data_IF_450696138988
#
_entry.id   IF_450696138988
#
_cell.length_a   1.000
_cell.length_b   1.000
_cell.length_c   1.000
_cell.angle_alpha   90.00
_cell.angle_beta   90.00
_cell.angle_gamma   90.00
#
_symmetry.space_group_name_H-M   'P 1'
#
loop_
_entity.id
_entity.type
_entity.pdbx_description
1 polymer ?
#
# COMPACT_ATOMS: atom_id res chain seq x y z
N UNK A 1 18.84 5.23 -21.61
CA UNK A 1 19.33 5.19 -20.44
C UNK A 1 18.19 5.61 -19.33
N UNK A 2 18.15 5.05 -18.57
CA UNK A 2 16.68 4.84 -17.19
C UNK A 2 17.22 5.95 -16.91
N UNK A 3 16.19 7.26 -16.27
CA UNK A 3 16.03 7.78 -15.56
C UNK A 3 15.36 7.78 -13.96
N UNK A 4 16.03 7.97 -12.67
CA UNK A 4 15.51 7.13 -11.49
C UNK A 4 14.77 8.23 -10.34
N UNK A 5 14.03 8.40 -10.21
CA UNK A 5 13.84 9.85 -9.30
C UNK A 5 13.50 9.48 -8.28
N UNK A 6 13.79 9.63 -6.87
CA UNK A 6 13.23 9.36 -5.55
C UNK A 6 12.76 10.35 -4.62
N UNK A 7 11.62 10.12 -4.19
CA UNK A 7 10.97 10.84 -3.51
C UNK A 7 10.38 10.42 -2.12
N UNK A 8 10.42 10.79 -0.99
CA UNK A 8 9.61 10.81 0.37
C UNK A 8 8.42 11.12 0.65
N UNK A 9 7.65 10.05 0.71
CA UNK A 9 6.20 10.00 0.74
C UNK A 9 5.97 10.23 2.81
N UNK A 10 6.85 9.60 3.78
CA UNK A 10 6.23 9.25 4.80
C UNK A 10 7.98 9.44 5.33
N UNK A 11 8.62 10.39 6.35
CA UNK A 11 9.43 10.34 6.94
C UNK A 11 8.69 11.60 7.97
N UNK A 12 8.59 10.35 9.81
CA UNK A 12 8.23 11.15 10.54
C UNK A 12 8.50 9.81 11.68
N UNK A 13 8.16 10.47 12.90
CA UNK A 13 7.89 9.22 14.07
C UNK A 13 6.61 9.38 14.68
N UNK A 14 5.56 9.14 14.79
CA UNK A 14 4.33 8.82 15.24
C UNK A 14 3.46 8.27 16.60
N UNK A 15 3.04 8.71 16.70
CA UNK A 15 2.38 7.89 17.95
C UNK A 15 1.57 6.43 17.38
N UNK A 16 1.80 5.06 17.73
CA UNK A 16 1.33 3.43 16.78
C UNK A 16 -0.11 3.80 16.08
N UNK A 17 -1.11 4.65 16.90
CA UNK A 17 -2.22 4.73 16.56
C UNK A 17 -2.23 5.68 14.97
N UNK A 18 -1.61 7.31 14.93
CA UNK A 18 -1.41 7.69 13.93
C UNK A 18 -0.96 7.24 13.03
N UNK A 19 0.24 6.48 13.45
CA UNK A 19 1.25 5.70 12.06
C UNK A 19 0.20 5.04 11.21
N UNK A 20 -0.99 4.05 12.04
CA UNK A 20 -1.98 2.99 11.69
C UNK A 20 -2.78 3.28 10.64
N UNK A 21 -3.28 4.42 11.15
CA UNK A 21 -4.28 5.17 9.95
C UNK A 21 -3.55 5.46 8.82
N UNK A 22 -2.44 6.57 8.78
CA UNK A 22 -1.82 7.15 7.44
C UNK A 22 -1.52 5.45 6.61
N UNK A 23 -0.96 4.48 7.11
CA UNK A 23 -0.82 3.08 6.75
C UNK A 23 -1.80 2.40 6.45
N UNK A 24 -2.67 2.36 6.99
CA UNK A 24 -4.37 1.96 6.99
C UNK A 24 -5.04 2.69 5.50
N UNK A 25 -4.81 4.19 5.46
CA UNK A 25 -5.89 4.65 4.16
C UNK A 25 -4.47 4.19 2.82
N UNK A 26 -3.02 4.46 2.86
CA UNK A 26 -2.60 4.18 1.89
C UNK A 26 -2.28 2.70 0.96
N UNK A 27 -2.52 1.77 1.85
CA UNK A 27 -3.26 -0.02 1.73
C UNK A 27 -4.62 0.34 1.26
N UNK A 28 -5.08 0.56 1.89
CA UNK A 28 -6.65 0.35 1.34
C UNK A 28 -7.04 1.83 0.13
N UNK A 29 -6.36 2.38 -0.57
CA UNK A 29 -6.75 3.01 -1.57
C UNK A 29 -5.77 2.25 -2.39
N UNK A 30 -4.61 1.54 -2.45
CA UNK A 30 -4.18 0.48 -3.61
C UNK A 30 -5.42 -0.56 -3.41
N UNK A 31 -6.02 -1.46 -2.38
CA UNK A 31 -7.03 -2.70 -2.45
C UNK A 31 -7.99 -1.68 -3.48
N UNK A 32 -8.52 -0.69 -2.81
CA UNK A 32 -9.56 -0.03 -3.86
C UNK A 32 -9.52 0.23 -5.26
N UNK A 33 -8.54 0.64 -5.69
CA UNK A 33 -7.44 0.63 -7.16
C UNK A 33 -7.70 -0.53 -7.96
N UNK A 34 -7.32 -1.38 -7.44
CA UNK A 34 -7.39 -3.15 -8.21
C UNK A 34 -8.77 -3.30 -8.39
N UNK A 35 -9.28 -3.07 -7.05
CA UNK A 35 -10.97 -3.89 -6.93
C UNK A 35 -11.54 -3.00 -8.24
N UNK A 36 -11.79 -1.81 -8.12
CA UNK A 36 -12.13 -1.06 -9.45
C UNK A 36 -11.61 -1.47 -10.64
N UNK A 37 -10.65 -2.00 -11.18
CA UNK A 37 -9.67 -2.12 -12.16
C UNK A 37 -9.93 -3.61 -12.28
N UNK A 38 -10.65 -4.51 -11.58
CA UNK A 38 -10.76 -5.82 -11.51
C UNK A 38 -12.24 -5.82 -12.00
N UNK A 39 -13.30 -4.89 -11.35
CA UNK A 39 -14.71 -5.06 -11.64
C UNK A 39 -14.87 -4.24 -13.42
N UNK A 40 -14.32 -3.10 -13.34
CA UNK A 40 -14.21 -2.43 -14.68
C UNK A 40 -13.53 -3.91 -15.74
N UNK A 41 -13.00 -4.22 -15.31
CA UNK A 41 -12.65 -6.17 -16.36
C UNK A 41 -13.67 -6.58 -16.51
N UNK A 42 -14.16 -7.37 -15.43
CA UNK A 42 -15.77 -8.15 -15.12
C UNK A 42 -16.43 -7.60 -16.21
N UNK A 43 -16.51 -6.59 -16.07
CA UNK A 43 -18.13 -5.85 -16.51
C UNK A 43 -17.57 -5.78 -18.31
N UNK A 44 -16.61 -5.29 -18.99
CA UNK A 44 -16.12 -5.32 -19.88
C UNK A 44 -15.87 -6.54 -20.83
N UNK A 45 -15.54 -6.95 -20.52
CA UNK A 45 -14.63 -8.49 -20.64
C UNK A 45 -15.23 -9.92 -20.78
N UNK A 46 -15.63 -9.84 -19.50
CA UNK A 46 -16.12 -11.23 -18.60
C UNK A 46 -15.47 -11.50 -17.87
N UNK A 47 -14.26 -10.88 -17.94
CA UNK A 47 -12.92 -12.01 -17.48
C UNK A 47 -12.06 -10.76 -16.08
N UNK A 48 -11.93 -11.42 -15.38
CA UNK A 48 -10.87 -10.36 -13.85
C UNK A 48 -9.68 -10.32 -14.67
N UNK A 49 -9.34 -8.52 -13.84
CA UNK A 49 -8.10 -8.44 -14.46
C UNK A 49 -6.57 -9.52 -14.12
N UNK A 50 -5.76 -9.87 -14.54
CA UNK A 50 -4.96 -11.17 -13.87
C UNK A 50 -3.97 -10.23 -13.05
N UNK A 51 -3.69 -9.08 -12.90
CA UNK A 51 -2.86 -8.30 -11.91
C UNK A 51 -3.61 -7.34 -10.88
N UNK A 52 -4.80 -7.58 -10.76
CA UNK A 52 -5.69 -7.49 -9.79
C UNK A 52 -5.97 -8.34 -8.89
N UNK A 53 -5.93 -9.40 -9.51
CA UNK A 53 -6.41 -11.03 -8.54
C UNK A 53 -5.14 -11.57 -7.88
N UNK A 54 -3.87 -10.85 -8.79
CA UNK A 54 -2.77 -11.63 -8.27
C UNK A 54 -1.96 -10.27 -6.73
N UNK A 55 -2.56 -8.86 -7.24
CA UNK A 55 -2.20 -8.01 -6.05
C UNK A 55 -2.99 -8.09 -5.03
N UNK A 56 -4.42 -7.94 -5.06
CA UNK A 56 -5.47 -7.88 -3.88
C UNK A 56 -5.12 -8.75 -2.93
N UNK A 57 -4.67 -10.20 -3.37
CA UNK A 57 -4.34 -11.36 -1.98
C UNK A 57 -3.38 -10.76 -1.08
N UNK A 58 -2.16 -10.09 -1.99
CA UNK A 58 -0.49 -9.65 -1.76
C UNK A 58 -0.77 -8.41 -0.72
N UNK A 59 -1.96 -7.21 -0.78
CA UNK A 59 -1.70 -6.19 -0.47
C UNK A 59 -2.45 -6.42 0.66
N UNK A 60 -4.04 -7.26 0.85
CA UNK A 60 -4.59 -7.48 1.94
C UNK A 60 -3.86 -8.52 3.28
N UNK A 61 -3.18 -9.29 2.60
CA UNK A 61 -1.62 -10.04 3.56
C UNK A 61 -0.93 -9.08 4.09
N UNK A 62 -0.78 -7.63 3.41
CA UNK A 62 0.80 -6.94 4.45
C UNK A 62 -0.18 -5.71 4.87
N UNK A 63 -1.47 -5.55 4.44
CA UNK A 63 -2.72 -4.67 5.55
C UNK A 63 -2.48 -5.42 6.76
N UNK A 64 -2.64 -6.39 6.67
CA UNK A 64 -3.01 -7.49 8.05
C UNK A 64 -1.65 -7.69 8.66
N UNK A 65 -0.67 -7.99 8.74
CA UNK A 65 0.75 -7.79 9.25
C UNK A 65 0.96 -6.32 9.58
N UNK A 66 0.55 -5.46 9.14
CA UNK A 66 0.61 -3.77 9.48
C UNK A 66 -0.29 -3.83 10.70
N UNK A 67 -1.05 -4.04 10.41
CA UNK A 67 -2.11 -4.06 11.70
C UNK A 67 -1.53 -4.68 12.74
N UNK A 68 -1.63 -5.62 12.97
CA UNK A 68 -0.98 -6.64 13.87
C UNK A 68 0.52 -5.85 14.45
N UNK A 69 1.49 -5.39 14.10
CA UNK A 69 2.36 -4.78 14.16
C UNK A 69 2.16 -2.93 14.94
N UNK A 70 0.85 -2.87 14.53
CA UNK A 70 0.28 -1.11 15.23
C UNK A 70 -0.61 -1.50 16.11
N UNK A 71 -1.07 -2.59 16.23
CA UNK A 71 -1.94 -3.19 17.75
C UNK A 71 -0.70 -3.55 18.62
N UNK A 72 0.41 -4.00 18.40
CA UNK A 72 1.48 -4.61 18.97
C UNK A 72 2.32 -3.53 19.63
N UNK A 73 2.63 -2.43 18.80
CA UNK A 73 2.72 -1.23 19.31
C UNK A 73 2.21 -0.24 20.61
N UNK A 74 0.55 -0.25 19.85
CA UNK A 74 -0.27 0.74 20.85
C UNK A 74 -0.36 -0.22 21.77
N UNK A 75 -0.81 -1.40 22.05
CA UNK A 75 -0.60 -2.25 23.82
C UNK A 75 0.65 -2.00 24.30
N UNK A 76 1.94 -1.26 23.43
CA UNK A 76 2.94 -1.27 24.32
C UNK A 76 3.29 0.11 25.01
N UNK A 77 2.67 1.11 24.49
CA UNK A 77 2.81 2.69 24.69
C UNK A 77 3.83 2.89 24.08
N UNK A 78 4.78 2.71 22.40
CA UNK A 78 5.00 2.86 21.77
C UNK A 78 5.06 3.65 20.37
N UNK A 79 5.77 4.66 20.69
CA UNK A 79 5.86 4.99 18.97
C UNK A 79 6.25 4.49 17.44
N UNK A 80 5.58 4.99 16.75
CA UNK A 80 6.37 4.47 15.42
C UNK A 80 7.53 5.23 14.38
N UNK A 81 8.62 4.65 14.02
CA UNK A 81 9.09 5.51 13.22
C UNK A 81 8.47 4.94 11.40
N UNK A 82 7.96 5.49 10.87
CA UNK A 82 7.55 5.32 9.34
C UNK A 82 8.59 6.23 8.31
N UNK A 83 8.95 5.44 7.46
CA UNK A 83 9.67 5.55 6.62
C UNK A 83 9.34 5.23 5.08
N UNK A 84 8.79 5.53 3.96
CA UNK A 84 8.29 5.31 2.65
C UNK A 84 9.00 6.58 1.68
N UNK A 85 8.72 5.69 0.84
CA UNK A 85 10.08 6.36 -0.46
C UNK A 85 9.33 5.93 -1.28
N UNK A 86 9.23 6.70 -2.59
CA UNK A 86 8.49 6.12 -4.06
C UNK A 86 9.69 6.69 -5.06
N UNK A 87 10.03 5.68 -5.72
CA UNK A 87 10.96 5.41 -6.85
C UNK A 87 10.14 5.33 -8.13
N UNK A 88 10.51 6.52 -8.90
CA UNK A 88 9.76 6.29 -10.44
C UNK A 88 11.35 6.00 -11.13
N UNK A 89 11.21 5.08 -12.57
CA UNK A 89 12.33 4.69 -13.07
C UNK A 89 11.41 4.82 -14.33
N UNK A 90 12.05 5.68 -15.20
CA UNK A 90 11.65 5.60 -16.68
C UNK A 90 12.63 4.67 -17.37
N UNK A 91 12.00 3.90 -18.21
CA UNK A 91 12.84 3.46 -19.03
C UNK A 91 12.01 3.67 -20.40
N UNK A 92 12.99 3.32 -21.36
CA UNK A 92 12.70 3.68 -22.93
C UNK A 92 12.03 2.27 -23.36
N UNK A 93 10.92 2.08 -24.25
CA UNK A 93 10.69 0.68 -24.67
C UNK A 93 11.12 0.01 -25.70
#
# INVERSE_FOLDING_TARGET
MNRTEQYTLIDGTFDAAEAGDILYDLFSFKINYHERKNFSSQERFGVDDANAVRRLPELRQTLKQIREQVASAVAADKKLIVHSEVLITITEI
#
